data_IF_687805452753
#
_entry.id   IF_687805452753
#
_cell.length_a   1.000
_cell.length_b   1.000
_cell.length_c   1.000
_cell.angle_alpha   90.00
_cell.angle_beta   90.00
_cell.angle_gamma   90.00
#
_symmetry.space_group_name_H-M   'P 1'
#
loop_
_entity.id
_entity.type
_entity.pdbx_description
1 polymer ?
#
# COMPACT_ATOMS: atom_id res chain seq x y z
N UNK A 1 17.42 6.35 -2.12
CA UNK A 1 15.91 5.80 -1.68
C UNK A 1 15.24 7.23 -1.29
N UNK A 2 13.96 6.59 -2.50
CA UNK A 2 12.90 5.87 -2.79
C UNK A 2 12.43 6.71 -4.35
N UNK A 3 12.66 5.48 -5.35
CA UNK A 3 11.78 6.56 -6.62
C UNK A 3 10.88 5.52 -6.79
N UNK A 4 9.88 5.11 -5.44
CA UNK A 4 8.89 4.48 -5.64
C UNK A 4 7.76 5.53 -4.61
N UNK A 5 7.87 6.07 -3.76
CA UNK A 5 6.73 6.69 -3.06
C UNK A 5 6.42 8.14 -3.89
N UNK A 6 5.24 8.32 -3.57
CA UNK A 6 4.38 9.13 -4.37
C UNK A 6 3.60 10.36 -3.14
N UNK A 7 4.10 11.25 -2.87
CA UNK A 7 3.62 12.30 -1.87
C UNK A 7 2.44 12.99 -2.52
N UNK A 8 1.38 13.08 -1.26
CA UNK A 8 0.09 13.39 -1.45
C UNK A 8 -0.69 14.50 0.01
N UNK A 9 0.66 15.69 -0.67
CA UNK A 9 0.18 16.58 1.40
C UNK A 9 1.24 15.70 2.02
N UNK A 10 0.40 15.59 3.41
CA UNK A 10 0.91 14.95 4.23
C UNK A 10 0.82 13.67 4.17
N UNK A 11 0.15 12.90 3.05
CA UNK A 11 0.34 11.59 3.09
C UNK A 11 1.24 11.00 2.02
N UNK A 12 1.51 9.41 1.86
CA UNK A 12 2.32 9.14 1.06
C UNK A 12 2.03 7.19 0.94
N UNK A 13 2.16 7.06 -0.53
CA UNK A 13 2.38 6.01 -0.81
C UNK A 13 3.56 5.55 -1.32
N UNK A 14 3.66 3.87 -0.99
CA UNK A 14 5.00 3.67 -1.64
C UNK A 14 4.49 1.95 -2.00
N UNK A 15 5.62 1.40 -2.68
CA UNK A 15 5.33 0.19 -2.92
C UNK A 15 6.68 -0.40 -2.47
N UNK A 16 6.51 -1.42 -1.14
CA UNK A 16 7.31 -2.85 -0.89
C UNK A 16 8.08 -3.48 -1.86
N UNK A 17 9.39 -4.10 -1.62
CA UNK A 17 10.47 -4.69 -2.48
C UNK A 17 9.39 -5.99 -3.48
N UNK A 18 8.47 -6.85 -2.38
CA UNK A 18 7.46 -7.36 -3.16
C UNK A 18 5.99 -7.04 -3.62
N UNK A 19 5.96 -6.01 -4.04
CA UNK A 19 5.11 -5.13 -4.79
C UNK A 19 3.88 -5.03 -3.64
N UNK A 20 3.92 -4.88 -2.67
CA UNK A 20 2.98 -4.60 -1.76
C UNK A 20 2.51 -3.23 -1.29
N UNK A 21 0.98 -2.72 -1.55
CA UNK A 21 1.11 -1.54 -1.27
C UNK A 21 0.69 -0.50 -0.10
N UNK A 22 1.60 -0.04 0.37
CA UNK A 22 1.45 0.56 1.68
C UNK A 22 1.35 1.93 1.79
N UNK A 23 -0.24 2.70 2.18
CA UNK A 23 -0.07 3.90 2.48
C UNK A 23 0.23 4.38 3.90
N UNK A 24 0.79 5.71 3.97
CA UNK A 24 0.88 6.15 4.91
C UNK A 24 0.30 7.66 5.03
N UNK A 25 -0.87 7.69 6.27
CA UNK A 25 -2.01 8.58 6.41
C UNK A 25 -1.13 9.80 6.82
N UNK A 26 -2.07 10.83 6.88
CA UNK A 26 -1.65 11.52 7.59
C UNK A 26 -1.59 11.81 9.52
N UNK A 27 -1.56 12.85 10.08
CA UNK A 27 -1.37 13.14 11.03
C UNK A 27 -2.83 13.77 11.39
N UNK A 28 -3.90 12.95 12.03
CA UNK A 28 -5.49 13.15 12.68
C UNK A 28 -5.69 13.18 13.86
N UNK A 29 -6.68 13.85 13.91
CA UNK A 29 -7.13 14.25 15.40
C UNK A 29 -8.26 13.38 15.96
N UNK A 30 -8.45 12.07 15.26
CA UNK A 30 -9.54 11.30 15.82
C UNK A 30 -9.56 9.92 14.87
N UNK A 31 -9.89 9.18 15.73
CA UNK A 31 -10.10 7.68 14.66
C UNK A 31 -11.05 7.89 14.05
N UNK A 32 -12.22 8.02 13.76
CA UNK A 32 -12.93 8.48 12.58
C UNK A 32 -12.35 9.36 11.25
N UNK A 33 -11.33 10.22 11.56
CA UNK A 33 -10.73 10.54 9.87
C UNK A 33 -9.97 9.73 9.97
N UNK A 34 -9.14 8.76 10.79
CA UNK A 34 -8.51 7.94 10.66
C UNK A 34 -9.14 6.60 9.19
N UNK A 35 -10.17 6.10 10.03
CA UNK A 35 -11.18 5.50 9.30
C UNK A 35 -11.89 5.80 7.94
N UNK A 36 -11.67 7.28 7.60
CA UNK A 36 -11.89 8.10 6.55
C UNK A 36 -11.14 7.98 5.37
N UNK A 37 -9.73 8.01 5.92
CA UNK A 37 -8.77 7.98 5.11
C UNK A 37 -8.11 6.00 4.07
N UNK A 38 -9.41 5.49 4.66
CA UNK A 38 -9.14 3.95 4.16
C UNK A 38 -10.30 3.53 2.82
N UNK A 39 -9.76 4.19 2.17
CA UNK A 39 -11.07 3.70 0.98
C UNK A 39 -10.17 3.18 -0.33
N UNK A 40 -10.85 2.25 -0.64
CA UNK A 40 -10.83 0.83 -1.80
C UNK A 40 -11.25 1.57 -2.84
N UNK A 41 -10.59 1.48 -4.28
CA UNK A 41 -10.85 1.69 -5.32
C UNK A 41 -10.83 0.18 -6.57
N UNK A 42 -11.97 0.19 -7.13
CA UNK A 42 -12.61 -1.43 -7.53
C UNK A 42 -12.25 -1.60 -9.33
N UNK A 43 -11.25 0.10 -9.86
CA UNK A 43 -11.70 0.28 -11.23
C UNK A 43 -10.86 -0.70 -12.55
N UNK A 44 -10.01 -1.66 -11.91
CA UNK A 44 -8.80 -2.52 -12.65
C UNK A 44 -8.91 -3.82 -12.67
N UNK A 45 -9.74 -4.50 -12.08
CA UNK A 45 -9.87 -5.69 -11.91
C UNK A 45 -8.96 -6.43 -11.17
N UNK A 46 -7.93 -5.52 -10.21
CA UNK A 46 -7.35 -6.10 -9.69
C UNK A 46 -7.73 -6.05 -7.95
N UNK A 47 -7.86 -7.00 -7.14
CA UNK A 47 -8.34 -7.06 -5.81
C UNK A 47 -6.58 -7.36 -4.56
N UNK A 48 -7.03 -6.52 -3.51
CA UNK A 48 -6.11 -6.51 -2.42
C UNK A 48 -6.58 -7.21 -1.70
N UNK A 49 -5.67 -7.65 -1.09
CA UNK A 49 -5.69 -8.57 0.38
C UNK A 49 -4.78 -8.07 1.56
N UNK A 50 -5.79 -8.28 2.68
CA UNK A 50 -4.90 -7.58 3.85
C UNK A 50 -4.45 -8.61 4.63
N UNK A 51 -3.80 -9.67 4.87
CA UNK A 51 -3.04 -10.27 5.44
C UNK A 51 -1.65 -9.86 5.46
N UNK A 52 -1.37 -10.71 7.07
CA UNK A 52 0.13 -10.79 6.66
C UNK A 52 1.17 -11.50 6.44
N UNK A 53 1.04 -12.34 5.77
CA UNK A 53 1.40 -13.22 4.40
C UNK A 53 0.92 -13.49 3.38
N UNK A 54 1.66 -13.68 2.07
CA UNK A 54 1.13 -14.06 0.86
C UNK A 54 1.22 -15.55 1.26
N UNK A 55 -0.14 -16.04 0.96
CA UNK A 55 -0.55 -17.63 1.58
C UNK A 55 -0.15 -18.48 0.04
N UNK A 56 0.16 -17.69 -0.93
CA UNK A 56 0.07 -18.90 -2.22
C UNK A 56 1.41 -19.11 -3.38
N UNK A 57 2.01 -17.98 -3.19
CA UNK A 57 3.50 -17.93 -4.21
C UNK A 57 4.64 -18.49 -2.59
N UNK A 58 5.79 -18.75 -3.74
CA UNK A 58 7.30 -18.54 -2.78
C UNK A 58 7.75 -17.77 -3.27
N UNK A 59 8.67 -17.31 -2.32
CA UNK A 59 9.30 -16.22 -2.58
C UNK A 59 10.23 -16.11 -3.85
N UNK A 60 10.35 -17.13 -4.27
CA UNK A 60 11.24 -16.79 -5.68
C UNK A 60 10.29 -15.84 -6.73
N UNK A 61 9.21 -16.51 -6.77
CA UNK A 61 7.97 -15.95 -7.68
C UNK A 61 7.59 -14.94 -7.69
N UNK A 62 7.78 -14.24 -6.05
CA UNK A 62 7.49 -12.42 -5.91
C UNK A 62 8.08 -11.83 -6.81
N UNK A 63 8.09 -10.86 -7.28
CA UNK A 63 8.48 -9.90 -8.52
C UNK A 63 9.11 -8.84 -7.36
N UNK A 64 10.25 -8.60 -7.92
CA UNK A 64 10.94 -7.30 -7.26
C UNK A 64 10.40 -5.64 -7.99
N UNK A 65 10.45 -5.18 -6.62
CA UNK A 65 9.92 -3.82 -7.10
C UNK A 65 11.47 -2.98 -8.00
N UNK A 66 11.36 -2.20 -8.67
CA UNK A 66 12.19 -1.61 -9.77
C UNK A 66 12.44 0.21 -8.28
N UNK A 67 12.83 0.09 -7.44
CA UNK A 67 13.28 1.15 -5.78
C UNK A 67 13.88 2.25 -6.12
#
# INVERSE_FOLDING_TARGET
MELTTTLMGKQSICLEPGGQFEPSGAPLKTLHQTCAEVKVVEEMGIGFIGIGFQPKWERKDIPIMPK
#
